data_IF_676003497505
#
_entry.id   IF_676003497505
#
_cell.length_a   1.000
_cell.length_b   1.000
_cell.length_c   1.000
_cell.angle_alpha   90.00
_cell.angle_beta   90.00
_cell.angle_gamma   90.00
#
_symmetry.space_group_name_H-M   'P 1'
#
loop_
_entity.id
_entity.type
_entity.pdbx_description
1 polymer ?
#
# COMPACT_ATOMS: atom_id res chain seq x y z
N UNK A 1 25.68 -19.20 -44.01
CA UNK A 1 26.52 -17.93 -44.47
C UNK A 1 25.05 -16.78 -44.14
N UNK A 2 25.25 -15.85 -43.70
CA UNK A 2 26.34 -15.48 -42.57
C UNK A 2 25.45 -15.30 -41.25
N UNK A 3 26.38 -16.04 -40.18
CA UNK A 3 26.17 -15.66 -38.56
C UNK A 3 26.68 -14.40 -38.18
N UNK A 4 25.99 -12.87 -38.08
CA UNK A 4 26.51 -11.85 -37.43
C UNK A 4 26.85 -12.31 -36.09
N UNK A 5 28.05 -12.64 -35.61
CA UNK A 5 28.67 -12.78 -34.30
C UNK A 5 28.53 -10.91 -33.85
N UNK A 6 27.62 -10.82 -33.23
CA UNK A 6 27.62 -9.33 -32.62
C UNK A 6 28.61 -9.67 -31.27
N UNK A 7 30.02 -8.99 -31.91
CA UNK A 7 31.09 -9.17 -30.75
C UNK A 7 30.27 -8.03 -29.56
N UNK A 8 30.01 -8.73 -28.53
CA UNK A 8 29.95 -7.82 -27.00
C UNK A 8 31.62 -7.36 -26.96
N UNK A 9 31.74 -5.94 -27.27
CA UNK A 9 32.45 -5.16 -26.83
C UNK A 9 32.96 -5.27 -25.42
N UNK A 10 33.68 -5.71 -24.83
CA UNK A 10 33.83 -5.68 -23.29
C UNK A 10 33.85 -4.40 -22.79
N UNK A 11 32.85 -4.82 -21.88
CA UNK A 11 32.58 -3.87 -20.71
C UNK A 11 34.13 -2.61 -20.44
N UNK A 12 34.05 -1.59 -20.86
CA UNK A 12 35.33 -0.53 -20.61
C UNK A 12 35.18 -0.57 -19.45
N UNK A 13 36.87 -0.88 -18.41
CA UNK A 13 36.63 -0.18 -17.53
C UNK A 13 36.38 1.19 -16.57
N UNK A 14 35.36 0.85 -16.19
CA UNK A 14 34.41 1.20 -15.16
C UNK A 14 35.41 2.38 -14.06
N UNK A 15 35.48 3.40 -14.10
CA UNK A 15 36.20 4.72 -13.18
C UNK A 15 35.63 3.87 -11.68
N UNK A 16 36.22 3.48 -10.94
CA UNK A 16 36.01 3.23 -9.20
C UNK A 16 34.98 4.52 -8.94
N UNK A 17 33.32 4.11 -8.47
CA UNK A 17 33.00 5.33 -8.00
C UNK A 17 32.53 5.07 -5.98
N UNK A 18 33.35 6.61 -5.48
CA UNK A 18 33.07 6.42 -4.08
C UNK A 18 31.57 6.57 -3.50
N UNK A 19 30.75 6.13 -3.16
CA UNK A 19 29.71 6.32 -2.82
C UNK A 19 29.58 7.51 -1.98
N UNK A 20 28.41 8.17 -1.40
CA UNK A 20 27.96 9.32 -0.90
C UNK A 20 28.01 8.53 0.24
N UNK A 21 29.01 8.39 1.58
CA UNK A 21 28.87 7.84 2.94
C UNK A 21 28.14 8.57 4.29
N UNK A 22 27.31 8.46 4.83
CA UNK A 22 26.95 9.51 5.51
C UNK A 22 27.03 7.99 7.02
N UNK A 23 27.29 9.13 7.93
CA UNK A 23 27.87 7.99 9.55
C UNK A 23 28.55 7.59 9.78
N UNK A 24 29.04 6.24 10.53
CA UNK A 24 30.14 5.81 10.99
C UNK A 24 30.87 4.57 10.02
N UNK A 25 32.03 4.28 9.61
CA UNK A 25 32.56 3.46 8.26
C UNK A 25 33.38 4.50 7.82
N UNK A 26 34.15 3.24 6.81
CA UNK A 26 34.55 3.60 5.57
C UNK A 26 33.73 3.77 4.47
N UNK A 27 33.43 4.95 3.49
CA UNK A 27 33.14 4.95 1.98
C UNK A 27 33.52 3.39 1.40
N UNK A 28 32.48 3.08 0.85
CA UNK A 28 32.32 1.81 -0.02
C UNK A 28 32.69 2.42 -1.44
N UNK A 29 33.45 1.72 -2.12
CA UNK A 29 34.00 1.91 -3.36
C UNK A 29 33.62 0.43 -4.70
N UNK A 30 32.59 1.05 -5.49
CA UNK A 30 31.78 -0.06 -6.49
C UNK A 30 32.97 0.22 -7.81
N UNK A 31 33.26 -0.81 -7.48
CA UNK A 31 33.83 -1.23 -9.15
C UNK A 31 33.12 -1.31 -10.08
N UNK A 32 31.82 -1.84 -10.31
CA UNK A 32 30.68 -2.02 -10.70
C UNK A 32 28.94 -1.22 -10.04
N UNK A 33 28.43 -0.42 -11.66
CA UNK A 33 27.55 0.71 -11.46
C UNK A 33 26.43 0.48 -12.59
N UNK A 34 25.43 0.78 -12.39
CA UNK A 34 24.46 1.24 -13.23
C UNK A 34 24.84 2.84 -14.08
N UNK A 35 24.92 2.61 -15.61
CA UNK A 35 25.13 3.62 -16.20
C UNK A 35 23.75 4.67 -17.32
N UNK A 36 23.67 5.18 -17.51
CA UNK A 36 22.74 5.94 -18.40
C UNK A 36 23.89 7.31 -19.12
N UNK A 37 23.56 6.57 -20.20
CA UNK A 37 24.12 7.69 -21.46
C UNK A 37 23.08 8.65 -22.01
N UNK A 38 23.62 10.06 -21.53
CA UNK A 38 22.50 11.46 -22.08
C UNK A 38 22.81 11.43 -23.74
N UNK A 39 22.29 12.36 -24.50
CA UNK A 39 21.79 12.62 -25.52
C UNK A 39 23.07 13.33 -25.96
N UNK A 40 23.20 14.31 -24.81
CA UNK A 40 24.85 15.08 -24.48
C UNK A 40 26.35 14.17 -24.67
N UNK A 41 25.99 12.91 -24.70
CA UNK A 41 27.16 12.02 -24.50
C UNK A 41 28.50 11.91 -23.14
N UNK A 42 27.47 12.52 -22.37
CA UNK A 42 27.42 11.93 -20.69
C UNK A 42 27.36 10.67 -20.26
N UNK A 43 28.19 10.05 -19.61
CA UNK A 43 27.93 8.87 -18.82
C UNK A 43 27.36 9.36 -17.22
N UNK A 44 26.10 8.61 -16.63
CA UNK A 44 25.35 9.47 -15.65
C UNK A 44 25.77 7.70 -14.82
N UNK A 45 26.48 7.64 -13.48
CA UNK A 45 26.43 6.65 -12.60
C UNK A 45 24.59 7.00 -12.31
N UNK A 46 24.44 5.44 -11.74
CA UNK A 46 23.14 5.37 -11.08
C UNK A 46 22.98 4.33 -10.08
N UNK A 47 22.79 4.78 -8.92
CA UNK A 47 22.58 3.39 -8.11
C UNK A 47 21.17 3.27 -7.16
N UNK A 48 20.36 2.18 -6.83
CA UNK A 48 19.68 2.24 -6.50
C UNK A 48 19.89 2.75 -4.56
N UNK A 49 19.16 3.79 -3.99
CA UNK A 49 19.41 3.91 -2.23
C UNK A 49 18.33 2.66 -1.43
N UNK A 50 19.19 1.66 -0.61
CA UNK A 50 18.38 0.80 -0.36
C UNK A 50 17.52 1.49 0.70
N UNK A 51 16.67 0.87 1.14
CA UNK A 51 15.47 1.63 2.29
C UNK A 51 16.21 0.82 3.25
N UNK A 52 16.46 2.17 4.23
CA UNK A 52 16.64 1.24 5.63
C UNK A 52 16.06 2.03 6.74
N UNK A 53 15.66 0.99 7.55
CA UNK A 53 13.94 0.71 8.27
C UNK A 53 14.84 0.62 10.00
N UNK A 54 14.78 2.19 10.77
CA UNK A 54 14.84 2.43 11.92
C UNK A 54 13.94 2.44 12.45
N UNK A 55 14.20 1.00 13.68
CA UNK A 55 12.83 0.97 14.82
C UNK A 55 13.93 1.51 16.16
N UNK A 56 12.49 2.31 16.68
CA UNK A 56 12.52 2.46 18.41
C UNK A 56 12.11 0.65 19.09
N UNK A 57 12.93 0.85 20.21
CA UNK A 57 11.96 -0.16 21.08
C UNK A 57 10.97 0.72 21.81
N UNK A 58 9.58 0.12 21.77
CA UNK A 58 8.52 0.72 22.20
C UNK A 58 9.00 0.17 23.99
N UNK A 59 8.97 0.95 24.69
CA UNK A 59 8.66 0.59 26.09
C UNK A 59 7.36 1.06 26.67
N UNK A 60 6.99 0.25 27.65
CA UNK A 60 5.50 0.09 27.81
C UNK A 60 5.71 0.91 29.52
N UNK A 61 4.21 1.74 29.43
CA UNK A 61 4.14 2.54 30.52
C UNK A 61 3.49 1.39 31.84
N UNK A 62 2.91 0.49 31.13
CA UNK A 62 1.80 -0.31 31.79
C UNK A 62 1.47 -1.32 31.58
N UNK A 63 1.14 -2.86 31.87
CA UNK A 63 0.68 -4.21 30.92
C UNK A 63 -0.65 -3.83 30.34
N UNK A 64 -1.34 -2.97 30.87
CA UNK A 64 -2.59 -2.61 30.40
C UNK A 64 -3.04 -2.04 28.88
N UNK A 65 -1.54 -0.76 29.04
CA UNK A 65 -1.28 0.04 27.67
C UNK A 65 -0.46 -1.03 26.47
N UNK A 66 0.40 -2.51 26.71
CA UNK A 66 0.79 -3.08 26.10
C UNK A 66 -0.68 -4.24 25.73
N UNK A 67 -1.66 -4.45 26.21
CA UNK A 67 -2.46 -5.39 25.75
C UNK A 67 -3.41 -4.43 25.12
N UNK A 68 -3.80 -3.34 25.05
CA UNK A 68 -4.86 -2.58 24.31
C UNK A 68 -4.06 -2.41 23.07
N UNK A 69 -2.66 -2.03 22.97
CA UNK A 69 -1.84 -2.26 21.60
C UNK A 69 -1.57 -3.80 20.86
N UNK A 70 -1.89 -4.19 21.71
CA UNK A 70 -1.89 -6.10 21.35
C UNK A 70 -3.11 -6.11 20.60
N UNK A 71 -4.17 -6.03 21.33
CA UNK A 71 -5.55 -6.14 20.57
C UNK A 71 -5.64 -4.94 19.68
N UNK A 72 -5.31 -4.28 19.69
CA UNK A 72 -5.38 -3.30 18.38
C UNK A 72 -4.73 -3.93 17.40
N UNK A 73 -3.45 -4.51 17.20
CA UNK A 73 -2.64 -5.39 16.07
C UNK A 73 -3.31 -6.18 15.68
N UNK A 74 -3.99 -7.16 16.48
CA UNK A 74 -4.34 -8.69 15.97
C UNK A 74 -5.66 -7.98 15.01
N UNK A 75 -6.51 -6.91 15.81
CA UNK A 75 -7.84 -6.30 14.96
C UNK A 75 -7.19 -5.73 13.68
N UNK A 76 -6.12 -4.79 13.42
CA UNK A 76 -5.50 -4.14 12.04
C UNK A 76 -5.19 -5.45 11.81
N UNK A 77 -4.37 -6.53 11.55
CA UNK A 77 -3.79 -7.42 10.79
C UNK A 77 -5.02 -8.50 10.23
N UNK A 78 -6.17 -8.36 11.23
CA UNK A 78 -7.26 -9.21 10.52
C UNK A 78 -8.28 -8.65 9.51
N UNK A 79 -8.05 -7.57 9.91
CA UNK A 79 -9.05 -6.58 8.79
C UNK A 79 -8.30 -6.20 7.42
N UNK A 80 -6.68 -6.24 7.64
CA UNK A 80 -5.87 -5.66 6.99
C UNK A 80 -6.06 -5.97 5.23
N UNK A 81 -6.23 -7.51 5.10
CA UNK A 81 -6.37 -7.65 3.87
C UNK A 81 -7.30 -7.54 3.12
N UNK A 82 -8.56 -6.87 3.47
CA UNK A 82 -9.68 -6.69 2.91
C UNK A 82 -9.42 -5.52 2.50
N UNK A 83 -8.48 -4.60 3.17
CA UNK A 83 -8.12 -2.89 2.65
C UNK A 83 -7.75 -3.41 1.61
N UNK A 84 -6.71 -3.95 1.68
CA UNK A 84 -5.78 -3.78 0.42
C UNK A 84 -6.37 -4.60 -0.58
N UNK A 85 -7.35 -5.79 -0.76
CA UNK A 85 -8.25 -5.87 -1.64
C UNK A 85 -8.50 -4.82 -2.44
N UNK A 86 -9.93 -3.96 -1.46
CA UNK A 86 -10.15 -3.11 -1.66
C UNK A 86 -9.44 -2.56 -2.84
N UNK A 87 -7.99 -1.54 -2.22
CA UNK A 87 -7.14 -0.94 -2.91
C UNK A 87 -6.87 -1.18 -4.13
N UNK A 88 -6.37 -2.44 -4.12
CA UNK A 88 -6.27 -3.05 -5.42
C UNK A 88 -7.26 -3.05 -6.26
N UNK A 89 -8.35 -2.94 -6.46
CA UNK A 89 -9.43 -3.34 -7.17
C UNK A 89 -10.04 -1.82 -7.74
N UNK A 90 -9.71 -0.77 -6.50
CA UNK A 90 -9.56 0.95 -6.82
C UNK A 90 -8.62 0.76 -7.65
N UNK A 91 -7.50 0.92 -7.82
CA UNK A 91 -6.41 0.82 -8.49
C UNK A 91 -6.93 0.57 -10.05
N UNK A 92 -7.12 -0.71 -9.98
CA UNK A 92 -7.74 -1.19 -11.28
C UNK A 92 -8.92 -0.33 -11.76
N UNK A 93 -9.92 -0.14 -11.40
CA UNK A 93 -10.92 0.78 -11.66
C UNK A 93 -10.22 2.12 -12.07
N UNK A 94 -9.60 2.82 -11.34
CA UNK A 94 -8.96 4.31 -11.92
C UNK A 94 -7.92 3.54 -13.32
N UNK A 95 -7.77 2.35 -13.21
CA UNK A 95 -6.96 2.09 -14.60
C UNK A 95 -7.69 2.25 -16.11
N UNK A 96 -9.14 1.25 -15.65
CA UNK A 96 -10.18 0.62 -16.45
C UNK A 96 -11.20 2.23 -16.49
N UNK A 97 -10.98 3.10 -15.83
CA UNK A 97 -12.03 4.50 -16.32
C UNK A 97 -10.65 5.42 -16.85
N UNK A 98 -9.48 5.63 -17.16
CA UNK A 98 -8.60 6.02 -17.60
C UNK A 98 -8.78 6.04 -19.08
N UNK A 99 -9.07 4.70 -19.26
CA UNK A 99 -9.17 3.74 -20.51
C UNK A 99 -11.18 4.10 -21.13
N UNK A 100 -11.89 4.29 -20.50
CA UNK A 100 -13.37 4.16 -20.57
C UNK A 100 -13.74 5.43 -21.76
N UNK A 101 -14.52 4.98 -22.81
CA UNK A 101 -14.57 5.41 -23.80
C UNK A 101 -15.86 6.81 -23.82
N UNK A 102 -16.89 6.05 -22.95
CA UNK A 102 -18.04 6.63 -22.36
C UNK A 102 -18.70 6.77 -21.20
N UNK A 103 -19.29 7.44 -20.65
CA UNK A 103 -19.84 7.62 -19.36
C UNK A 103 -20.66 6.96 -18.64
N UNK A 104 -21.58 5.97 -20.14
CA UNK A 104 -21.69 4.43 -19.68
C UNK A 104 -21.45 3.33 -19.07
N UNK A 105 -20.05 3.58 -19.87
CA UNK A 105 -18.89 2.61 -19.59
C UNK A 105 -18.38 2.78 -17.92
N UNK A 106 -17.93 3.81 -17.81
CA UNK A 106 -17.47 4.69 -16.69
C UNK A 106 -18.40 3.51 -15.58
N UNK A 107 -19.56 4.36 -15.82
CA UNK A 107 -20.92 3.79 -14.52
C UNK A 107 -20.82 2.58 -14.01
N UNK A 108 -20.94 1.51 -15.49
CA UNK A 108 -20.68 0.32 -15.48
C UNK A 108 -19.87 -0.50 -14.44
N UNK A 109 -18.22 0.36 -14.88
CA UNK A 109 -17.34 -0.57 -14.44
C UNK A 109 -17.24 -0.12 -12.63
N UNK A 110 -17.89 0.86 -12.32
CA UNK A 110 -17.95 1.37 -10.68
C UNK A 110 -18.88 0.45 -10.59
N UNK A 111 -19.94 0.20 -11.04
CA UNK A 111 -20.95 -0.71 -10.38
C UNK A 111 -20.71 -2.06 -10.31
N UNK A 112 -19.68 -2.70 -11.38
CA UNK A 112 -19.31 -3.89 -10.99
C UNK A 112 -18.13 -3.97 -10.00
N UNK A 113 -17.30 -3.18 -9.75
CA UNK A 113 -16.27 -2.63 -8.82
C UNK A 113 -16.78 -2.66 -7.38
N UNK A 114 -17.81 -2.06 -7.13
CA UNK A 114 -18.74 -2.20 -6.12
C UNK A 114 -19.56 -3.31 -5.57
N UNK A 115 -20.07 -4.02 -6.82
CA UNK A 115 -20.70 -5.67 -6.25
C UNK A 115 -19.80 -6.12 -5.54
N UNK A 116 -18.66 -6.07 -6.89
CA UNK A 116 -17.48 -7.14 -5.99
C UNK A 116 -16.80 -7.08 -4.63
N UNK A 117 -16.64 -5.72 -4.50
CA UNK A 117 -15.90 -5.78 -3.00
C UNK A 117 -17.04 -5.37 -2.27
N UNK A 118 -18.25 -5.32 -2.19
CA UNK A 118 -19.33 -5.95 -1.52
C UNK A 118 -19.35 -7.27 -1.48
N UNK A 119 -19.49 -8.36 -2.79
CA UNK A 119 -19.75 -9.77 -2.31
C UNK A 119 -18.30 -10.15 -1.48
N UNK A 120 -17.23 -9.57 -1.82
CA UNK A 120 -16.16 -10.51 -0.87
C UNK A 120 -16.30 -10.06 0.10
N UNK A 121 -16.63 -8.74 1.37
CA UNK A 121 -16.57 -8.21 2.15
C UNK A 121 -17.76 -8.84 3.03
N UNK A 122 -18.87 -9.21 2.24
CA UNK A 122 -20.04 -9.13 3.43
C UNK A 122 -20.41 -10.51 3.89
N UNK A 123 -19.32 -11.84 3.61
CA UNK A 123 -19.47 -12.69 4.67
C UNK A 123 -18.25 -12.73 5.66
N UNK A 124 -17.51 -11.94 5.61
CA UNK A 124 -16.50 -11.75 6.23
C UNK A 124 -16.81 -10.66 7.01
N UNK A 125 -17.47 -9.83 7.26
CA UNK A 125 -17.91 -8.37 8.05
C UNK A 125 -19.09 -9.01 9.16
N UNK A 126 -19.73 -10.07 8.81
CA UNK A 126 -20.69 -10.46 9.67
C UNK A 126 -19.93 -11.55 10.96
N UNK A 127 -18.88 -11.89 10.67
CA UNK A 127 -18.09 -12.25 11.57
C UNK A 127 -16.47 -11.32 12.25
N UNK A 128 -17.03 -10.21 12.05
CA UNK A 128 -16.22 -8.68 12.23
C UNK A 128 -16.92 -8.32 13.94
N UNK A 129 -15.81 -8.70 14.70
CA UNK A 129 -16.48 -7.29 16.27
C UNK A 129 -16.06 -5.87 15.45
N UNK A 130 -17.00 -5.36 16.78
CA UNK A 130 -17.39 -4.02 16.21
C UNK A 130 -16.14 -3.29 16.33
N UNK A 131 -15.14 -3.23 16.60
CA UNK A 131 -13.43 -2.50 16.55
C UNK A 131 -12.99 -3.03 15.68
N UNK A 132 -12.91 -4.39 14.71
CA UNK A 132 -12.71 -4.34 13.89
C UNK A 132 -13.38 -4.00 12.12
N UNK A 133 -14.57 -4.32 12.73
CA UNK A 133 -15.43 -3.21 11.47
C UNK A 133 -14.88 -1.70 11.58
N UNK A 134 -14.81 -1.40 12.47
CA UNK A 134 -14.47 0.28 12.37
C UNK A 134 -13.36 0.24 12.19
N UNK A 135 -12.09 0.02 12.36
CA UNK A 135 -10.90 -0.06 12.16
C UNK A 135 -10.79 -0.59 10.25
N UNK A 136 -11.72 -1.58 9.75
CA UNK A 136 -11.96 -1.72 8.54
C UNK A 136 -12.41 -0.30 7.82
N UNK A 137 -13.18 -0.10 7.85
CA UNK A 137 -13.79 1.56 7.53
C UNK A 137 -12.82 2.49 7.47
N UNK A 138 -12.03 2.65 8.51
CA UNK A 138 -10.83 3.23 8.29
C UNK A 138 -9.68 3.05 7.58
N UNK A 139 -9.40 1.61 7.08
CA UNK A 139 -8.31 1.05 6.31
C UNK A 139 -9.07 1.82 5.03
N UNK A 140 -10.21 1.48 4.74
CA UNK A 140 -10.79 1.55 2.88
C UNK A 140 -10.56 2.96 3.20
N UNK A 141 -11.17 3.77 3.74
CA UNK A 141 -11.18 4.99 3.65
C UNK A 141 -9.65 5.91 3.67
N UNK A 142 -8.12 5.47 4.67
CA UNK A 142 -7.22 5.71 3.94
C UNK A 142 -6.50 5.12 2.91
N UNK A 143 -6.60 3.73 2.02
CA UNK A 143 -6.24 3.13 1.33
C UNK A 143 -6.93 3.96 -0.46
N UNK A 144 -8.21 4.06 -0.01
CA UNK A 144 -8.66 5.23 -1.25
C UNK A 144 -8.58 6.72 -1.49
N UNK A 145 -8.06 7.00 -0.80
CA UNK A 145 -7.93 8.67 -0.51
C UNK A 145 -7.54 9.58 -1.44
N UNK A 146 -7.11 8.60 -2.87
CA UNK A 146 -6.48 9.70 -3.77
C UNK A 146 -7.06 9.49 -4.83
N UNK A 147 -8.36 9.25 -5.47
CA UNK A 147 -8.80 9.25 -6.78
C UNK A 147 -9.87 10.67 -7.04
N UNK A 148 -9.52 10.68 -8.38
CA UNK A 148 -10.31 12.04 -9.14
C UNK A 148 -11.20 12.05 -8.87
N UNK A 149 -11.86 11.15 -10.05
CA UNK A 149 -13.05 10.86 -10.47
C UNK A 149 -14.40 10.77 -9.46
N UNK A 150 -15.22 11.85 -9.48
CA UNK A 150 -16.26 11.77 -8.77
C UNK A 150 -17.33 11.00 -8.31
N UNK A 151 -17.91 9.92 -9.11
CA UNK A 151 -18.17 8.04 -9.28
C UNK A 151 -17.55 7.72 -8.20
N UNK A 152 -16.28 7.29 -8.10
CA UNK A 152 -15.02 6.60 -7.58
C UNK A 152 -15.57 7.04 -6.10
N UNK A 153 -15.41 8.31 -5.48
CA UNK A 153 -16.01 9.19 -4.76
C UNK A 153 -17.43 8.59 -3.95
N UNK A 154 -18.45 8.78 -4.89
CA UNK A 154 -19.53 8.37 -3.94
C UNK A 154 -19.86 6.68 -4.08
N UNK A 155 -18.91 5.89 -4.86
CA UNK A 155 -19.10 4.49 -4.35
C UNK A 155 -18.25 4.05 -3.36
N UNK A 156 -16.88 4.97 -3.08
CA UNK A 156 -16.58 4.77 -1.38
C UNK A 156 -17.86 5.04 -0.58
N UNK A 157 -18.32 6.12 -0.66
CA UNK A 157 -19.28 6.25 0.23
C UNK A 157 -20.32 5.21 0.27
N UNK A 158 -20.82 4.48 -0.19
CA UNK A 158 -21.52 3.06 -0.62
C UNK A 158 -21.41 2.10 0.04
N UNK A 159 -19.72 1.97 -0.30
CA UNK A 159 -18.90 0.46 0.27
C UNK A 159 -19.29 0.78 1.85
N UNK A 160 -18.28 2.44 2.01
CA UNK A 160 -18.43 2.45 3.62
C UNK A 160 -19.69 2.12 4.59
N UNK A 161 -20.90 3.21 3.99
CA UNK A 161 -22.29 2.77 4.19
C UNK A 161 -22.74 1.63 4.48
N UNK A 162 -22.37 0.64 3.09
CA UNK A 162 -22.76 -0.53 3.21
C UNK A 162 -21.82 -1.22 4.43
N UNK A 163 -20.78 -1.44 4.96
CA UNK A 163 -19.60 -2.07 6.29
C UNK A 163 -20.51 -1.34 7.08
N UNK A 164 -20.39 -0.28 7.43
CA UNK A 164 -21.22 0.67 8.69
C UNK A 164 -22.77 0.05 8.82
N UNK A 165 -23.69 -0.54 7.55
CA UNK A 165 -24.92 -0.99 7.79
C UNK A 165 -24.76 -2.34 8.46
N UNK A 166 -23.79 -3.43 7.73
CA UNK A 166 -23.29 -4.44 8.29
C UNK A 166 -23.10 -4.61 9.52
N UNK A 167 -22.21 -3.64 10.43
CA UNK A 167 -21.82 -4.06 11.86
C UNK A 167 -22.78 -3.03 12.76
N UNK A 168 -23.47 -2.33 12.23
CA UNK A 168 -24.68 -1.62 12.94
C UNK A 168 -25.48 -2.39 13.14
N UNK A 169 -25.86 -3.66 12.85
CA UNK A 169 -26.98 -4.69 13.03
C UNK A 169 -26.60 -5.01 14.60
N UNK A 170 -25.60 -4.88 15.25
CA UNK A 170 -24.51 -5.07 16.24
C UNK A 170 -24.01 -3.55 16.80
N UNK A 171 -24.11 -2.77 16.66
CA UNK A 171 -23.89 -1.31 17.22
C UNK A 171 -24.88 -0.43 17.03
N UNK A 172 -24.92 0.43 18.37
CA UNK A 172 -25.86 1.16 18.33
C UNK A 172 -25.08 2.81 17.50
N UNK A 173 -25.58 4.00 17.81
CA UNK A 173 -25.39 5.11 17.42
C UNK A 173 -24.02 5.49 16.98
N UNK A 174 -22.64 4.93 17.64
CA UNK A 174 -21.54 5.63 17.56
C UNK A 174 -20.87 4.74 16.87
N UNK A 175 -20.97 4.32 16.01
CA UNK A 175 -19.77 3.85 14.61
C UNK A 175 -19.25 5.25 13.66
N UNK A 176 -19.69 6.14 13.52
CA UNK A 176 -19.01 7.26 12.60
C UNK A 176 -17.90 7.78 13.43
N UNK A 177 -16.61 7.19 12.71
CA UNK A 177 -15.69 7.83 13.12
C UNK A 177 -14.30 7.97 11.87
N UNK A 178 -13.96 8.55 11.17
CA UNK A 178 -13.43 9.08 10.15
C UNK A 178 -12.25 8.74 10.20
N UNK A 179 -11.19 8.00 9.26
CA UNK A 179 -9.48 8.25 9.50
C UNK A 179 -8.66 9.40 10.25
N UNK A 180 -8.26 9.26 10.34
CA UNK A 180 -7.58 10.32 10.79
C UNK A 180 -5.70 9.86 11.32
N UNK A 181 -4.99 10.28 10.36
CA UNK A 181 -3.91 9.60 11.06
C UNK A 181 -2.73 10.36 11.95
N UNK A 182 -3.54 11.68 12.52
CA UNK A 182 -2.78 11.73 13.76
C UNK A 182 -3.58 10.98 14.63
N UNK A 183 -4.70 10.93 14.91
CA UNK A 183 -5.01 9.93 15.90
C UNK A 183 -5.64 8.57 15.81
N UNK A 184 -4.92 7.91 14.76
CA UNK A 184 -5.03 6.54 14.30
C UNK A 184 -3.80 6.13 13.47
N UNK A 185 -2.53 6.81 14.08
CA UNK A 185 -0.76 6.77 14.10
C UNK A 185 -0.48 5.30 14.94
N UNK A 186 -1.05 4.90 15.69
CA UNK A 186 -0.58 3.28 16.02
C UNK A 186 -1.51 2.31 14.92
N UNK A 187 -2.43 2.48 14.50
CA UNK A 187 -2.88 2.25 13.20
C UNK A 187 -1.52 2.02 12.10
N UNK A 188 -0.88 3.10 11.87
CA UNK A 188 0.14 3.37 10.84
C UNK A 188 1.17 2.34 11.03
N UNK A 189 1.28 3.02 12.04
CA UNK A 189 2.73 1.91 12.95
C UNK A 189 2.42 0.41 12.74
N UNK A 190 1.29 -0.32 12.64
CA UNK A 190 1.26 -1.65 12.73
C UNK A 190 1.33 -1.95 11.21
N UNK A 191 0.63 -1.42 10.12
CA UNK A 191 0.21 -1.46 9.08
C UNK A 191 1.82 -1.25 8.12
N UNK A 192 2.56 -0.22 8.50
CA UNK A 192 4.18 -0.37 8.10
C UNK A 192 5.03 -1.10 8.93
N UNK A 193 4.73 -2.01 10.30
CA UNK A 193 5.17 -2.73 10.66
C UNK A 193 5.22 -4.36 9.73
N UNK A 194 3.89 -4.21 9.52
CA UNK A 194 3.02 -5.12 8.30
C UNK A 194 4.46 -5.86 6.69
N UNK A 195 3.96 -4.25 6.70
CA UNK A 195 4.92 -4.23 5.52
C UNK A 195 6.25 -4.31 5.07
N UNK A 196 6.91 -3.73 6.32
CA UNK A 196 7.92 -4.33 6.41
C UNK A 196 8.84 -5.80 6.45
N UNK A 197 7.72 -6.66 7.83
CA UNK A 197 8.16 -8.09 7.66
C UNK A 197 7.63 -8.77 6.63
N UNK A 198 6.88 -8.46 5.61
CA UNK A 198 6.28 -8.98 4.45
C UNK A 198 6.17 -7.47 3.56
N UNK A 199 7.39 -7.63 2.62
CA UNK A 199 7.65 -6.59 1.73
C UNK A 199 7.01 -7.29 0.38
N UNK A 200 5.36 -6.56 0.11
CA UNK A 200 4.37 -6.49 -0.86
C UNK A 200 5.18 -6.75 -2.19
N UNK A 201 6.12 -7.41 -2.28
CA UNK A 201 6.69 -7.73 -3.29
C UNK A 201 7.25 -9.39 -4.15
N UNK A 202 5.95 -10.33 -3.19
CA UNK A 202 5.64 -11.67 -4.00
C UNK A 202 4.17 -11.68 -3.63
N UNK A 203 3.20 -11.27 -4.76
CA UNK A 203 1.93 -11.50 -4.72
C UNK A 203 1.84 -13.07 -4.90
N UNK A 204 1.68 -13.84 -3.67
CA UNK A 204 1.77 -15.31 -4.17
C UNK A 204 1.77 -16.14 -5.01
N UNK A 205 3.32 -16.65 -5.77
CA UNK A 205 3.29 -17.83 -5.32
C UNK A 205 3.29 -18.79 -5.03
#
# INVERSE_FOLDING_TARGET
MLLLQTVCKGQQAMTPLTVPHYGAGNPETLAYYGTTKLETGEVLPWFPIETVYVYAERKWKSIVDKERYLRLKRNVLRVLPYAIYAQKRYEQLDRELALANSKKEEKALIKACEREIKEKINNEVKDLSISQGKILIKLIERQTGNTSYDLVKDMKGNITAFVYQGVARMFGHNLKSTYDPQEDYEIENIIREYEILRPINKPFQ
#
